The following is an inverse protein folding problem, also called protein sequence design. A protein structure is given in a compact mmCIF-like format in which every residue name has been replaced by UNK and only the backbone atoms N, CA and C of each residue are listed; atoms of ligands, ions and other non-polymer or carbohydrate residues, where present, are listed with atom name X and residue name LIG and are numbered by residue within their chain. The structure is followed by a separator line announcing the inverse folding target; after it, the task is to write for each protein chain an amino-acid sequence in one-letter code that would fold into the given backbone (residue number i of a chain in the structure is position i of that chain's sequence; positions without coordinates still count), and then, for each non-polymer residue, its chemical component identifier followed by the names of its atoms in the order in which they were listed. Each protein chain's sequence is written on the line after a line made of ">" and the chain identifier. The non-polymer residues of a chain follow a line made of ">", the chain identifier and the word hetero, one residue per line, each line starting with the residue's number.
data_IF_513823406706
#
_entry.id   IF_513823406706
#
_cell.length_a   1.000
_cell.length_b   1.000
_cell.length_c   1.000
_cell.angle_alpha   90.00
_cell.angle_beta   90.00
_cell.angle_gamma   90.00
#
_symmetry.space_group_name_H-M   'P 1'
#
loop_
_entity.id
_entity.type
_entity.pdbx_description
1 polymer ?
#
# COMPACT_ATOMS: atom_id res chain seq x y z
N UNK A 1 19.36 -4.03 -21.56
CA UNK A 1 19.48 -4.91 -20.60
C UNK A 1 19.11 -5.14 -19.35
N UNK A 2 17.90 -5.63 -18.78
CA UNK A 2 17.11 -6.23 -17.80
C UNK A 2 18.16 -6.58 -16.83
N UNK A 3 18.58 -5.82 -15.34
CA UNK A 3 19.63 -5.94 -14.47
C UNK A 3 18.64 -6.87 -13.83
N UNK A 4 18.52 -8.60 -13.94
CA UNK A 4 17.57 -8.64 -13.00
C UNK A 4 18.03 -8.49 -11.56
N UNK A 5 16.86 -7.86 -10.79
CA UNK A 5 16.77 -6.73 -9.69
C UNK A 5 16.44 -8.39 -8.38
N UNK A 6 17.58 -8.46 -7.69
CA UNK A 6 17.08 -9.63 -6.32
C UNK A 6 16.40 -8.77 -5.45
N UNK A 7 15.23 -9.65 -5.17
CA UNK A 7 13.96 -9.40 -4.57
C UNK A 7 13.66 -10.63 -3.41
N UNK A 8 15.16 -11.02 -2.62
CA UNK A 8 15.02 -11.65 -1.81
C UNK A 8 15.01 -11.46 -0.25
N UNK A 9 14.52 -12.09 0.55
CA UNK A 9 14.34 -11.27 2.14
C UNK A 9 14.92 -10.01 2.39
N UNK A 10 16.57 -10.31 2.05
CA UNK A 10 17.55 -9.75 2.93
C UNK A 10 17.56 -8.28 1.73
N UNK A 11 17.45 -8.33 0.79
CA UNK A 11 17.12 -7.19 -0.62
C UNK A 11 16.12 -6.41 -0.29
N UNK A 12 14.87 -7.02 -0.51
CA UNK A 12 13.44 -6.22 0.25
C UNK A 12 13.91 -5.19 1.84
N UNK A 13 14.56 -6.06 2.87
CA UNK A 13 14.50 -5.68 3.86
C UNK A 13 15.58 -4.22 3.74
N UNK A 14 17.03 -4.27 3.63
CA UNK A 14 17.83 -3.52 2.84
C UNK A 14 16.83 -2.50 2.19
N UNK A 15 16.35 -2.37 1.39
CA UNK A 15 15.63 -1.46 0.69
C UNK A 15 14.74 -0.65 1.86
N UNK A 16 13.67 -1.58 2.10
CA UNK A 16 12.99 -0.91 3.33
C UNK A 16 13.82 -0.24 4.32
N UNK A 17 14.50 -0.69 4.92
CA UNK A 17 15.68 0.45 5.90
C UNK A 17 16.09 1.89 5.25
N UNK A 18 16.61 1.53 4.03
CA UNK A 18 16.99 2.66 3.36
C UNK A 18 16.06 3.67 2.79
N UNK A 19 14.81 3.03 2.25
CA UNK A 19 13.46 3.74 2.18
C UNK A 19 13.19 4.94 3.72
N UNK A 20 13.16 4.30 4.77
CA UNK A 20 12.98 4.67 5.98
C UNK A 20 13.44 5.86 6.38
N UNK A 21 14.61 5.58 5.90
CA UNK A 21 16.07 6.70 6.02
C UNK A 21 16.08 7.87 5.09
N UNK A 22 15.88 7.51 3.34
CA UNK A 22 16.09 8.11 2.34
C UNK A 22 14.23 9.65 2.96
N UNK A 23 13.39 9.03 3.03
CA UNK A 23 12.36 9.71 3.28
C UNK A 23 11.79 10.00 4.50
N UNK A 24 12.18 9.25 5.65
CA UNK A 24 11.76 9.65 7.21
C UNK A 24 10.50 9.17 7.82
N UNK A 25 10.07 7.75 7.12
CA UNK A 25 9.12 7.40 6.90
C UNK A 25 8.31 7.44 8.73
N UNK A 26 7.40 7.73 8.78
CA UNK A 26 6.30 7.82 10.23
C UNK A 26 6.18 6.37 10.61
N UNK A 27 6.02 5.30 9.79
CA UNK A 27 5.63 3.76 9.96
C UNK A 27 6.13 2.71 8.98
N UNK A 28 6.34 1.78 9.93
CA UNK A 28 7.11 0.31 8.78
C UNK A 28 6.50 0.47 7.74
N UNK A 29 7.61 0.31 6.97
CA UNK A 29 7.01 -0.54 5.46
C UNK A 29 6.90 -2.08 5.54
N UNK A 30 5.40 -2.37 4.70
CA UNK A 30 5.59 -3.96 5.42
C UNK A 30 5.26 -4.63 3.54
N UNK A 31 5.27 -5.75 3.79
CA UNK A 31 5.00 -7.00 2.56
C UNK A 31 3.85 -7.32 2.91
N UNK A 32 2.85 -7.99 1.82
CA UNK A 32 1.37 -8.99 1.97
C UNK A 32 2.29 -9.66 1.19
N UNK A 33 1.74 -11.21 1.61
CA UNK A 33 1.75 -12.72 0.52
C UNK A 33 0.78 -13.37 0.76
N UNK A 34 0.09 -13.88 -0.51
CA UNK A 34 -1.16 -14.35 -0.35
C UNK A 34 -0.56 -16.14 -0.58
N UNK A 35 -1.46 -17.28 0.18
CA UNK A 35 -1.15 -18.22 0.57
C UNK A 35 -2.44 -19.34 -0.31
N UNK A 36 -1.41 -20.71 -0.80
CA UNK A 36 -2.65 -21.83 -1.34
C UNK A 36 -3.10 -22.58 -0.26
N UNK A 37 -2.33 -22.62 0.61
CA UNK A 37 -2.28 -23.34 1.87
C UNK A 37 -2.21 -22.57 2.92
N UNK A 38 -3.01 -22.96 3.93
CA UNK A 38 -3.08 -22.14 4.92
C UNK A 38 -2.28 -22.60 6.28
N UNK A 39 -1.66 -24.14 5.93
CA UNK A 39 -0.89 -24.18 6.88
C UNK A 39 1.09 -23.60 6.66
N UNK A 40 1.01 -23.19 5.59
CA UNK A 40 2.12 -22.69 4.91
C UNK A 40 2.28 -21.54 5.77
N UNK A 41 1.00 -20.80 5.89
CA UNK A 41 0.56 -19.31 6.57
C UNK A 41 0.95 -19.26 7.53
N UNK A 42 0.66 -20.53 8.82
CA UNK A 42 1.20 -20.26 9.96
C UNK A 42 2.19 -21.20 10.28
N UNK A 43 2.98 -21.69 9.40
CA UNK A 43 4.02 -21.48 9.83
C UNK A 43 5.02 -20.86 9.75
N UNK A 44 4.86 -19.65 9.41
CA UNK A 44 5.67 -18.19 9.41
C UNK A 44 5.95 -17.70 11.24
N UNK A 45 7.20 -17.57 11.43
CA UNK A 45 7.90 -17.59 12.88
C UNK A 45 6.86 -16.45 13.28
N UNK A 46 6.09 -15.93 14.32
CA UNK A 46 5.85 -15.60 14.93
C UNK A 46 4.56 -14.24 14.77
N UNK A 47 4.00 -15.59 13.91
CA UNK A 47 2.84 -14.99 12.92
C UNK A 47 1.25 -15.35 14.32
N UNK A 48 0.83 -14.24 14.36
CA UNK A 48 -0.45 -14.04 15.20
C UNK A 48 -1.45 -14.09 13.99
N UNK A 49 -2.78 -14.24 14.75
CA UNK A 49 -4.12 -14.35 13.92
C UNK A 49 -5.06 -13.90 14.72
N UNK A 50 -6.51 -13.16 13.98
CA UNK A 50 -7.45 -12.70 15.33
C UNK A 50 -7.97 -14.14 16.28
N UNK A 51 -7.96 -13.24 17.34
CA UNK A 51 -8.41 -14.14 18.41
C UNK A 51 -9.50 -14.57 18.10
N UNK A 52 -9.97 -15.89 18.55
CA UNK A 52 -11.53 -16.61 18.25
C UNK A 52 -12.58 -15.45 18.20
N UNK A 53 -13.75 -15.77 17.34
CA UNK A 53 -14.41 -14.58 17.57
C UNK A 53 -14.24 -12.86 17.45
N UNK A 54 -13.48 -12.79 16.93
CA UNK A 54 -13.03 -11.55 16.68
C UNK A 54 -12.69 -11.34 15.43
N UNK A 55 -13.00 -10.25 14.76
CA UNK A 55 -13.40 -10.26 13.10
C UNK A 55 -12.75 -9.11 12.73
N UNK A 56 -11.75 -8.90 11.85
CA UNK A 56 -10.97 -7.56 11.49
C UNK A 56 -11.52 -7.30 9.86
N UNK A 57 -11.00 -5.86 9.54
CA UNK A 57 -11.29 -5.02 8.04
C UNK A 57 -9.78 -5.33 7.68
N UNK A 58 -9.34 -5.69 6.61
CA UNK A 58 -7.99 -5.73 6.21
C UNK A 58 -7.22 -4.26 6.43
N UNK A 59 -8.14 -3.40 6.43
CA UNK A 59 -7.76 -1.72 6.45
C UNK A 59 -6.68 -2.15 8.58
N UNK A 60 -7.92 -2.46 9.02
CA UNK A 60 -7.43 -2.75 10.61
C UNK A 60 -5.85 -3.48 10.58
N UNK A 61 -5.99 -4.44 9.59
CA UNK A 61 -4.63 -5.44 9.99
C UNK A 61 -3.46 -5.06 9.53
N UNK A 62 -3.54 -3.85 8.61
CA UNK A 62 -2.40 -3.22 7.58
C UNK A 62 -2.12 -2.37 8.80
N UNK A 63 -2.66 -1.78 9.61
CA UNK A 63 -2.59 -0.67 10.42
C UNK A 63 -1.53 -1.51 11.45
N UNK A 64 -2.28 -2.55 12.29
CA UNK A 64 -1.76 -3.41 13.59
C UNK A 64 -0.07 -3.45 12.48
N UNK A 65 0.25 -3.75 11.23
CA UNK A 65 1.53 -4.47 10.66
C UNK A 65 2.09 -3.18 10.92
N UNK A 66 1.96 -2.18 10.19
CA UNK A 66 2.77 -0.65 9.98
C UNK A 66 3.09 -0.04 11.44
N UNK A 67 1.64 0.17 12.22
CA UNK A 67 2.36 1.16 13.80
C UNK A 67 2.88 0.12 14.19
N UNK A 68 1.96 -1.31 14.82
CA UNK A 68 2.63 -2.05 15.67
C UNK A 68 3.90 -3.15 15.52
N UNK A 69 4.34 -3.39 14.63
CA UNK A 69 5.30 -3.76 13.78
C UNK A 69 5.11 -5.31 13.56
N UNK A 70 3.58 -5.76 13.73
CA UNK A 70 2.83 -7.32 13.89
C UNK A 70 3.51 -7.84 12.78
N UNK A 71 3.22 -9.20 12.86
CA UNK A 71 3.30 -10.51 11.62
C UNK A 71 1.57 -10.76 11.67
N UNK A 72 1.18 -10.73 11.08
CA UNK A 72 -0.41 -10.84 11.14
C UNK A 72 -0.41 -11.80 9.82
N UNK A 73 -1.52 -12.84 10.12
CA UNK A 73 -2.32 -14.03 8.97
C UNK A 73 -3.62 -13.79 8.90
N UNK A 74 -4.29 -13.79 8.16
CA UNK A 74 -6.20 -13.70 8.39
C UNK A 74 -6.22 -15.03 6.98
N UNK A 75 -7.11 -15.66 8.03
CA UNK A 75 -8.86 -16.34 6.70
C UNK A 75 -9.85 -16.02 6.40
N UNK A 76 -10.58 -16.43 5.40
CA UNK A 76 -11.63 -16.20 5.12
C UNK A 76 -12.30 -15.72 7.11
N UNK A 77 -12.45 -16.11 7.72
CA UNK A 77 -13.13 -16.65 8.76
C UNK A 77 -12.86 -15.48 10.07
N UNK A 78 -11.58 -14.58 9.46
CA UNK A 78 -11.11 -13.67 10.24
C UNK A 78 -12.06 -11.95 9.68
N UNK A 79 -12.29 -12.17 8.85
CA UNK A 79 -12.30 -10.98 8.20
C UNK A 79 -14.09 -10.78 8.88
N UNK A 80 -14.59 -9.34 8.97
CA UNK A 80 -15.70 -8.84 8.89
C UNK A 80 -16.57 -9.40 8.53
N UNK A 81 -17.93 -10.08 8.60
CA UNK A 81 -19.25 -11.15 8.18
C UNK A 81 -19.72 -10.38 7.57
N UNK A 82 -20.35 -10.70 6.23
CA UNK A 82 -21.00 -9.59 5.08
C UNK A 82 -20.61 -8.38 4.61
N UNK A 83 -19.29 -8.34 4.75
CA UNK A 83 -18.77 -7.15 4.28
C UNK A 83 -17.88 -7.48 2.76
N UNK A 84 -17.07 -6.83 1.78
CA UNK A 84 -16.14 -7.62 0.73
C UNK A 84 -14.86 -7.30 1.02
N UNK A 85 -14.15 -7.04 2.52
CA UNK A 85 -13.09 -6.74 2.68
C UNK A 85 -12.32 -7.95 1.86
N UNK A 86 -12.30 -9.46 2.47
CA UNK A 86 -11.77 -10.67 1.73
C UNK A 86 -11.92 -10.45 0.16
N UNK A 87 -12.71 -10.02 -0.54
CA UNK A 87 -12.66 -9.97 -1.71
C UNK A 87 -11.80 -9.40 -2.65
N UNK A 88 -11.35 -8.27 -1.95
CA UNK A 88 -10.37 -7.33 -2.54
C UNK A 88 -9.20 -7.83 -2.48
N UNK A 89 -8.84 -8.98 -1.72
CA UNK A 89 -7.81 -10.06 -1.43
C UNK A 89 -7.79 -11.67 -1.54
N UNK A 90 -8.86 -11.32 -2.63
CA UNK A 90 -9.35 -13.00 -3.35
C UNK A 90 -9.46 -14.33 -1.93
N UNK A 91 -9.92 -13.70 -0.55
CA UNK A 91 -10.29 -14.56 0.39
C UNK A 91 -11.87 -15.12 0.40
N UNK A 92 -12.54 -14.23 -0.23
CA UNK A 92 -13.78 -14.48 -0.56
C UNK A 92 -14.70 -14.51 -1.86
N UNK A 93 -15.35 -15.07 -1.66
CA UNK A 93 -16.32 -14.62 -3.76
C UNK A 93 -17.27 -13.37 -3.53
N UNK A 94 -17.10 -12.31 -3.90
CA UNK A 94 -18.00 -10.76 -3.77
C UNK A 94 -19.42 -11.40 -3.28
N UNK A 95 -20.04 -11.06 -2.12
CA UNK A 95 -21.80 -11.36 -2.29
C UNK A 95 -22.78 -10.77 -2.71
N UNK A 96 -23.61 -11.74 -3.71
CA UNK A 96 -24.52 -11.00 -4.62
C UNK A 96 -24.95 -9.60 -4.07
N UNK A 97 -25.14 -9.33 -2.60
CA UNK A 97 -25.76 -8.51 -2.30
C UNK A 97 -24.87 -7.21 -1.97
N UNK A 98 -23.52 -7.18 -2.41
CA UNK A 98 -22.52 -6.41 -2.45
C UNK A 98 -22.40 -6.44 -4.11
N UNK A 99 -22.46 -7.53 -4.73
CA UNK A 99 -21.53 -7.15 -6.48
C UNK A 99 -22.53 -6.41 -6.76
N UNK A 100 -24.25 -6.42 -6.52
CA UNK A 100 -25.29 -5.98 -7.19
C UNK A 100 -25.18 -4.70 -6.93
N UNK A 101 -24.52 -3.78 -5.88
CA UNK A 101 -25.06 -2.80 -5.52
C UNK A 101 -25.12 -2.41 -4.54
N UNK A 102 -26.43 -3.05 -4.31
CA UNK A 102 -27.45 -2.85 -3.44
C UNK A 102 -27.02 -2.14 -2.05
N UNK A 103 -26.22 -2.54 -1.09
CA UNK A 103 -25.52 -2.32 0.13
C UNK A 103 -25.10 -0.79 -0.31
N UNK A 104 -24.54 -0.27 -1.49
CA UNK A 104 -24.29 0.94 -1.23
C UNK A 104 -24.77 1.95 -2.32
N UNK A 105 -26.23 1.86 -2.48
CA UNK A 105 -27.07 2.21 -3.10
C UNK A 105 -28.00 3.30 -1.94
N UNK A 106 -28.14 4.66 -2.27
CA UNK A 106 -28.84 5.30 -1.15
C UNK A 106 -27.51 5.78 -0.04
N UNK A 107 -26.23 5.24 0.60
CA UNK A 107 -25.58 5.46 0.92
C UNK A 107 -24.27 5.65 0.44
N UNK A 108 -23.28 5.56 -0.84
CA UNK A 108 -22.47 5.93 -1.85
C UNK A 108 -22.92 6.38 -2.49
N UNK A 109 -23.91 5.84 -3.11
CA UNK A 109 -23.55 6.10 -4.70
C UNK A 109 -25.68 6.40 -4.76
N UNK A 110 -26.03 7.89 -5.87
CA UNK A 110 -27.55 7.45 -5.54
C UNK A 110 -28.40 6.88 -6.34
N UNK A 111 -27.80 6.10 -7.18
CA UNK A 111 -28.63 4.45 -7.78
C UNK A 111 -27.97 3.56 -7.53
N UNK A 112 -28.55 2.32 -7.28
CA UNK A 112 -28.56 1.15 -7.90
C UNK A 112 -27.50 0.77 -9.16
N UNK A 113 -27.36 1.36 -10.22
CA UNK A 113 -26.86 1.45 -11.99
C UNK A 113 -25.45 1.81 -10.88
N UNK A 114 -25.26 2.48 -10.57
CA UNK A 114 -23.97 3.74 -10.19
C UNK A 114 -22.99 2.87 -8.94
N UNK A 115 -24.02 1.86 -7.70
CA UNK A 115 -23.44 1.22 -6.91
C UNK A 115 -23.43 -0.14 -8.02
N UNK A 116 -23.47 -0.70 -8.96
CA UNK A 116 -23.53 -2.16 -9.42
C UNK A 116 -21.97 -1.58 -9.86
N UNK A 117 -21.70 -0.61 -11.04
CA UNK A 117 -20.87 -0.34 -11.70
C UNK A 117 -19.43 0.13 -10.95
N UNK A 118 -19.98 0.51 -9.84
CA UNK A 118 -18.68 0.61 -8.83
C UNK A 118 -18.12 -0.94 -8.23
N UNK A 119 -19.11 -1.47 -7.74
CA UNK A 119 -18.39 -3.64 -7.68
C UNK A 119 -17.68 -3.95 -9.13
N UNK A 120 -18.58 -4.25 -9.89
CA UNK A 120 -18.18 -4.41 -11.25
C UNK A 120 -16.54 -3.70 -11.54
N UNK A 121 -16.38 -2.54 -11.19
CA UNK A 121 -14.92 -1.85 -11.89
C UNK A 121 -14.01 -1.90 -10.88
N UNK A 122 -14.16 -2.36 -9.40
CA UNK A 122 -13.22 -2.67 -8.73
C UNK A 122 -11.97 -4.00 -9.35
N UNK A 123 -10.52 -3.48 -8.94
CA UNK A 123 -10.14 -4.26 -9.06
C UNK A 123 -9.52 -5.53 -8.10
N UNK A 124 -9.58 -6.62 -8.08
CA UNK A 124 -9.57 -7.64 -7.35
C UNK A 124 -8.56 -8.65 -7.52
N UNK A 125 -8.36 -9.67 -6.43
CA UNK A 125 -7.67 -10.79 -6.35
C UNK A 125 -8.60 -11.85 -6.68
N UNK A 126 -7.95 -12.54 -8.31
CA UNK A 126 -9.68 -13.95 -8.15
C UNK A 126 -9.19 -14.47 -6.72
N UNK A 127 -10.94 -15.03 -6.94
CA UNK A 127 -11.30 -15.82 -5.44
C UNK A 127 -11.23 -17.24 -5.49
N UNK A 128 -11.11 -18.00 -4.87
CA UNK A 128 -10.88 -19.93 -4.87
C UNK A 128 -9.27 -19.77 -4.87
N UNK A 129 -8.64 -19.15 -5.13
CA UNK A 129 -6.98 -19.91 -5.29
C UNK A 129 -6.16 -19.43 -4.50
N UNK A 130 -6.52 -19.05 -3.24
CA UNK A 130 -5.74 -19.12 -2.00
C UNK A 130 -6.62 -18.95 -0.80
N UNK A 131 -5.86 -19.29 0.36
CA UNK A 131 -7.11 -19.75 1.70
C UNK A 131 -6.25 -18.96 2.62
N UNK A 132 -5.33 -18.04 2.63
CA UNK A 132 -4.77 -17.17 3.94
C UNK A 132 -4.15 -16.08 3.18
N UNK A 133 -3.96 -14.80 3.88
CA UNK A 133 -2.89 -13.87 3.72
C UNK A 133 -2.36 -13.23 4.56
N UNK A 134 -0.89 -13.27 4.50
CA UNK A 134 -0.39 -12.42 5.37
C UNK A 134 0.32 -11.47 5.81
N UNK A 135 0.73 -10.57 6.32
CA UNK A 135 1.04 -9.19 6.18
C UNK A 135 2.20 -8.83 7.50
N UNK A 136 3.36 -8.71 7.31
CA UNK A 136 4.59 -8.22 7.91
C UNK A 136 5.21 -7.27 7.58
N UNK A 137 5.93 -6.37 8.97
CA UNK A 137 6.98 -5.65 8.87
C UNK A 137 8.53 -5.99 7.40
N UNK A 138 8.83 -5.38 6.17
CA UNK A 138 10.13 -5.53 5.80
C UNK A 138 11.00 -5.83 6.17
N UNK A 139 11.17 -5.32 7.51
CA UNK A 139 12.46 -5.63 8.29
C UNK A 139 12.79 -6.38 8.90
N UNK A 140 11.47 -7.68 8.64
CA UNK A 140 11.66 -8.93 9.84
C UNK A 140 12.35 -9.97 8.66
N UNK A 141 11.83 -9.53 7.42
CA UNK A 141 12.12 -11.04 6.09
C UNK A 141 11.46 -11.94 6.18
N UNK A 142 10.15 -11.76 7.04
CA UNK A 142 9.60 -12.99 7.08
C UNK A 142 8.89 -13.61 5.65
N UNK A 143 8.89 -12.64 4.78
CA UNK A 143 7.75 -13.23 3.83
C UNK A 143 8.79 -12.98 2.67
N UNK A 144 9.54 -14.15 2.05
CA UNK A 144 10.31 -14.35 0.78
C UNK A 144 10.20 -14.68 -0.03
N UNK A 145 9.91 -14.07 -1.51
CA UNK A 145 9.80 -12.64 -1.55
C UNK A 145 8.02 -12.80 -1.01
N UNK A 146 7.82 -11.50 -0.37
CA UNK A 146 6.45 -10.79 -0.20
C UNK A 146 5.72 -11.18 -1.80
N UNK A 147 4.63 -11.22 -1.54
CA UNK A 147 3.69 -10.64 -2.82
C UNK A 147 3.89 -9.53 -3.51
N UNK A 148 3.60 -8.27 -2.71
CA UNK A 148 4.00 -6.88 -2.85
C UNK A 148 4.57 -5.86 -1.48
N UNK A 149 5.13 -5.28 -1.69
CA UNK A 149 5.60 -4.08 -0.56
C UNK A 149 4.86 -3.12 -0.75
N UNK A 150 4.91 -2.52 0.56
CA UNK A 150 3.78 -1.70 0.51
C UNK A 150 4.52 -0.35 2.33
N UNK A 151 3.87 0.75 1.60
CA UNK A 151 4.28 1.81 2.87
C UNK A 151 2.94 3.05 2.88
N UNK A 152 2.75 3.64 4.03
CA UNK A 152 1.90 4.63 3.57
C UNK A 152 3.23 6.14 3.95
N UNK A 153 3.17 7.08 3.13
CA UNK A 153 3.79 8.34 3.22
C UNK A 153 3.00 9.37 2.99
N UNK A 154 3.66 10.50 3.03
CA UNK A 154 2.91 11.77 2.09
C UNK A 154 2.98 12.15 1.08
N UNK A 155 2.12 12.81 0.22
CA UNK A 155 2.41 13.06 -1.26
C UNK A 155 3.64 13.74 -2.24
N UNK A 156 4.50 14.49 -1.12
CA UNK A 156 5.59 14.59 -0.95
C UNK A 156 6.70 13.72 -1.13
N UNK A 157 6.42 12.87 0.08
CA UNK A 157 7.40 11.72 0.41
C UNK A 157 6.86 10.82 -1.09
N UNK A 158 6.08 10.42 -1.63
CA UNK A 158 5.32 9.48 -2.35
C UNK A 158 6.13 9.86 -3.94
N UNK A 159 6.24 11.16 -4.18
CA UNK A 159 6.48 11.79 -5.48
C UNK A 159 7.95 10.99 -5.60
N UNK A 160 8.45 11.74 -4.29
CA UNK A 160 10.17 11.09 -4.28
C UNK A 160 10.66 9.82 -4.89
N UNK A 161 9.44 8.31 -4.13
CA UNK A 161 9.61 7.87 -4.62
C UNK A 161 9.22 7.33 -6.27
N UNK A 162 8.64 7.83 -6.53
CA UNK A 162 7.87 7.52 -8.09
C UNK A 162 9.22 7.95 -8.94
N UNK A 163 9.66 9.29 -8.40
CA UNK A 163 11.03 9.86 -9.36
C UNK A 163 12.20 8.45 -9.44
N UNK A 164 12.14 7.61 -8.04
CA UNK A 164 13.48 6.78 -8.14
C UNK A 164 12.61 5.61 -9.03
N UNK A 165 11.31 5.20 -9.23
CA UNK A 165 11.26 4.45 -9.76
C UNK A 165 11.18 4.78 -11.67
N UNK A 166 11.33 6.06 -11.48
CA UNK A 166 11.46 6.28 -13.19
C UNK A 166 12.97 6.55 -13.43
N UNK A 167 13.82 6.78 -12.54
CA UNK A 167 15.35 7.09 -12.77
C UNK A 167 15.84 6.39 -13.82
N UNK A 168 15.82 5.23 -13.59
CA UNK A 168 16.49 4.28 -14.78
C UNK A 168 16.16 3.88 -15.56
N UNK A 169 14.67 4.07 -15.79
CA UNK A 169 14.18 3.29 -17.02
C UNK A 169 12.50 4.08 -16.99
N UNK A 170 12.38 5.64 -17.19
CA UNK A 170 11.14 6.62 -17.36
C UNK A 170 10.23 6.08 -17.81
N UNK A 171 8.90 5.86 -17.34
CA UNK A 171 7.83 5.55 -17.74
C UNK A 171 6.31 6.68 -17.53
N UNK A 172 5.89 7.13 -17.66
CA UNK A 172 4.58 7.38 -17.59
C UNK A 172 3.61 6.24 -16.17
N UNK A 173 3.39 6.63 -15.12
CA UNK A 173 2.45 5.42 -13.93
C UNK A 173 1.19 6.53 -14.15
N UNK A 174 0.10 5.32 -14.41
CA UNK A 174 -0.88 5.56 -14.87
C UNK A 174 -1.88 4.77 -13.49
N UNK A 175 -2.22 5.63 -12.74
CA UNK A 175 -3.05 5.19 -11.11
C UNK A 175 -4.75 5.32 -11.10
N UNK A 176 -5.35 4.36 -10.76
CA UNK A 176 -6.94 4.62 -11.07
C UNK A 176 -7.01 5.00 -9.41
N UNK A 177 -8.47 5.42 -9.33
CA UNK A 177 -9.58 5.59 -8.43
C UNK A 177 -10.84 5.66 -8.16
N UNK A 178 -10.86 4.01 -7.40
CA UNK A 178 -12.25 3.97 -7.15
C UNK A 178 -12.64 4.90 -6.17
N UNK A 179 -12.69 5.61 -4.95
CA UNK A 179 -12.74 5.99 -4.62
C UNK A 179 -13.25 5.90 -2.66
N UNK A 180 -14.79 4.94 -2.70
CA UNK A 180 -14.76 4.46 -1.89
C UNK A 180 -14.19 2.95 -2.00
N UNK A 181 -13.80 2.16 -1.11
CA UNK A 181 -12.81 1.05 -1.40
C UNK A 181 -11.14 1.06 -1.99
N UNK A 182 -10.74 2.19 -0.93
CA UNK A 182 -8.93 2.33 -1.56
C UNK A 182 -7.96 1.02 -1.60
N UNK A 183 -8.76 -0.02 -0.63
CA UNK A 183 -8.33 -1.07 -0.47
C UNK A 183 -8.01 -1.89 -2.33
N UNK A 184 -8.86 -1.71 -3.00
CA UNK A 184 -8.86 -2.19 -4.36
C UNK A 184 -7.74 -1.38 -4.79
N UNK A 185 -7.84 -0.22 -5.17
CA UNK A 185 -7.03 0.72 -6.16
C UNK A 185 -5.46 0.73 -5.34
N UNK A 186 -5.07 -0.23 -4.02
CA UNK A 186 -3.79 -0.16 -3.64
C UNK A 186 -3.43 -1.79 -3.77
N UNK A 187 -4.11 -2.68 -2.41
CA UNK A 187 -3.32 -3.77 -2.91
C UNK A 187 -3.95 -4.24 -3.66
N UNK A 188 -5.45 -4.66 -3.84
CA UNK A 188 -6.05 -5.29 -4.63
C UNK A 188 -5.75 -5.37 -5.89
N UNK A 189 -5.44 -4.14 -6.40
CA UNK A 189 -4.62 -4.03 -8.17
C UNK A 189 -3.33 -4.63 -7.87
N UNK A 190 -2.29 -4.19 -7.38
CA UNK A 190 -1.05 -4.78 -7.05
C UNK A 190 -0.85 -6.36 -7.00
N UNK A 191 -1.83 -6.72 -6.04
CA UNK A 191 -1.67 -8.49 -5.74
C UNK A 191 -2.13 -8.99 -7.10
N UNK A 192 -3.33 -8.35 -7.80
CA UNK A 192 -4.11 -8.69 -9.23
C UNK A 192 -3.16 -8.64 -10.23
N UNK A 193 -3.02 -7.53 -10.61
CA UNK A 193 -1.93 -7.01 -11.63
C UNK A 193 -0.80 -6.96 -11.70
N UNK A 194 -0.01 -7.23 -10.67
CA UNK A 194 1.39 -7.48 -10.74
C UNK A 194 2.24 -5.41 -11.26
N UNK A 195 1.14 -4.63 -10.88
CA UNK A 195 1.86 -3.38 -11.00
C UNK A 195 1.71 -2.71 -9.94
N UNK A 196 3.06 -1.90 -9.72
CA UNK A 196 2.80 -0.64 -8.49
C UNK A 196 1.54 0.54 -8.62
N UNK A 197 0.95 0.66 -7.64
CA UNK A 197 -0.30 1.04 -7.53
C UNK A 197 0.16 2.37 -6.06
N UNK A 198 -0.99 3.70 -6.32
CA UNK A 198 -0.86 4.56 -5.66
C UNK A 198 -2.64 4.91 -5.43
N UNK A 199 -3.00 4.65 -3.69
CA UNK A 199 -4.48 4.80 -3.40
C UNK A 199 -4.08 6.18 -2.88
N UNK A 200 -5.36 7.43 -2.92
CA UNK A 200 -6.16 7.81 -2.18
C UNK A 200 -6.63 7.21 -0.93
N UNK A 201 -6.41 7.22 0.58
CA UNK A 201 -7.18 5.86 1.41
C UNK A 201 -8.33 6.70 1.18
N UNK A 202 -9.29 5.63 1.55
CA UNK A 202 -10.78 5.82 1.74
C UNK A 202 -11.41 6.75 2.90
N UNK A 203 -12.48 6.90 3.28
CA UNK A 203 -13.29 7.08 4.19
C UNK A 203 -13.45 6.11 5.55
N UNK A 204 -13.50 4.60 4.77
CA UNK A 204 -13.51 3.30 5.83
C UNK A 204 -11.97 3.09 6.24
N UNK A 205 -10.99 3.75 5.28
CA UNK A 205 -9.52 2.90 5.92
C UNK A 205 -9.35 4.31 6.52
N UNK A 206 -9.68 5.18 6.76
CA UNK A 206 -9.53 6.93 8.00
C UNK A 206 -9.96 6.20 8.75
N UNK A 207 -11.51 5.89 9.20
CA UNK A 207 -12.09 6.19 10.29
C UNK A 207 -12.27 4.41 11.04
N UNK A 208 -11.87 3.49 10.22
CA UNK A 208 -11.40 2.26 10.77
C UNK A 208 -10.03 1.80 10.63
N UNK A 209 -9.38 2.25 9.67
CA UNK A 209 -7.93 1.89 9.89
C UNK A 209 -7.16 2.87 10.43
N UNK A 210 -7.47 4.30 10.80
CA UNK A 210 -7.09 5.29 11.11
C UNK A 210 -5.86 5.58 10.42
N UNK A 211 -5.75 5.40 9.39
CA UNK A 211 -5.12 6.15 8.39
C UNK A 211 -5.07 8.16 8.58
N UNK A 212 -4.22 8.96 8.40
CA UNK A 212 -4.05 10.11 8.65
C UNK A 212 -4.61 10.51 7.14
N UNK A 213 -5.25 12.07 7.27
CA UNK A 213 -5.47 12.60 6.22
C UNK A 213 -4.34 12.72 5.22
N UNK A 214 -3.22 13.02 5.41
CA UNK A 214 -2.24 13.53 4.83
C UNK A 214 -1.24 12.36 4.25
N UNK A 215 -1.74 11.23 4.64
CA UNK A 215 -1.30 9.70 4.21
C UNK A 215 -1.70 8.93 2.95
N UNK A 216 -0.97 8.74 1.52
CA UNK A 216 -1.18 7.89 0.66
C UNK A 216 -0.49 6.19 0.94
N UNK A 217 -1.23 5.68 -0.03
CA UNK A 217 -1.19 4.53 0.10
C UNK A 217 -0.51 3.94 -1.06
N UNK A 218 1.24 3.26 -1.08
CA UNK A 218 1.65 2.81 -2.39
C UNK A 218 1.79 1.54 -2.49
N UNK A 219 1.42 0.50 -3.18
CA UNK A 219 1.85 -0.67 -3.18
C UNK A 219 2.83 -1.51 -4.92
N UNK A 220 3.78 -2.03 -4.10
CA UNK A 220 4.59 -2.47 -5.58
C UNK A 220 4.67 -3.80 -5.40
N UNK A 221 5.05 -4.31 -6.90
CA UNK A 221 5.97 -5.64 -7.17
C UNK A 221 7.29 -5.66 -5.95
N UNK A 222 7.89 -6.83 -5.68
CA UNK A 222 8.85 -6.31 -5.00
C UNK A 222 10.45 -6.03 -5.83
N UNK A 223 10.19 -6.09 -7.17
CA UNK A 223 11.21 -5.76 -7.41
C UNK A 223 11.38 -4.14 -8.04
N UNK A 224 10.17 -3.86 -8.51
CA UNK A 224 9.75 -2.17 -8.32
C UNK A 224 9.87 -1.72 -7.04
N UNK A 225 10.09 -2.40 -6.01
CA UNK A 225 9.92 -1.43 -4.60
C UNK A 225 11.78 -1.35 -4.76
N UNK A 226 12.74 -2.53 -5.01
CA UNK A 226 13.72 -2.03 -4.53
C UNK A 226 14.40 -1.14 -5.32
N UNK A 227 13.92 -1.37 -7.02
CA UNK A 227 14.10 -0.14 -7.86
C UNK A 227 13.91 1.06 -7.91
N UNK A 228 12.73 1.65 -7.32
CA UNK A 228 12.34 3.34 -6.26
C UNK A 228 13.71 3.27 -5.22
N UNK A 229 13.14 2.28 -4.90
CA UNK A 229 14.94 2.97 -3.52
C UNK A 229 16.16 3.10 -3.73
N UNK A 230 16.27 2.32 -5.05
CA UNK A 230 17.59 2.62 -5.76
C UNK A 230 17.89 3.58 -6.59
N UNK A 231 16.60 3.80 -7.17
CA UNK A 231 16.57 5.52 -7.62
C UNK A 231 16.37 6.48 -6.65
N UNK A 232 16.04 6.32 -5.53
CA UNK A 232 15.79 7.54 -4.76
C UNK A 232 17.29 8.08 -4.18
N UNK A 233 17.94 6.98 -4.21
CA UNK A 233 19.48 6.62 -3.93
C UNK A 233 20.53 7.77 -4.83
N UNK A 234 20.25 7.45 -5.68
CA UNK A 234 20.66 7.90 -7.20
C UNK A 234 20.26 9.84 -7.23
N UNK A 235 18.53 9.87 -7.23
CA UNK A 235 18.28 11.18 -7.19
C UNK A 235 19.30 11.64 -6.19
N UNK A 236 19.39 11.72 -4.94
CA UNK A 236 19.55 11.89 -3.45
C UNK A 236 21.00 12.60 -3.74
N UNK A 237 21.49 11.85 -4.30
CA UNK A 237 23.57 12.09 -5.24
C UNK A 237 23.48 13.51 -5.50
N UNK A 238 22.50 13.54 -6.22
CA UNK A 238 22.12 15.08 -7.74
C UNK A 238 21.72 16.10 -5.94
N UNK A 239 21.08 15.79 -4.70
CA UNK A 239 20.73 16.80 -4.22
C UNK A 239 19.39 16.97 -4.28
N UNK A 240 18.30 16.06 -4.89
CA UNK A 240 16.85 15.88 -4.83
C UNK A 240 16.73 14.63 -4.22
N UNK A 241 16.67 14.97 -2.55
CA UNK A 241 16.62 14.30 -1.45
C UNK A 241 15.26 15.23 -0.71
N UNK A 242 14.45 14.50 -0.20
CA UNK A 242 13.53 14.72 1.57
C UNK A 242 14.22 14.89 2.54
N UNK A 243 14.29 15.90 3.56
CA UNK A 243 13.06 16.85 3.36
C UNK A 243 13.03 17.67 2.21
N UNK A 244 12.25 18.73 1.82
CA UNK A 244 12.72 19.43 0.44
C UNK A 244 13.14 20.75 0.95
N UNK A 245 13.94 21.00 1.33
CA UNK A 245 14.79 22.65 1.56
C UNK A 245 13.53 23.89 0.70
N UNK A 246 13.50 24.74 1.91
CA UNK A 246 12.81 25.85 0.52
C UNK A 246 13.51 26.61 0.16
N UNK A 247 13.95 26.59 -1.02
CA UNK A 247 14.86 28.02 -1.14
C UNK A 247 15.05 29.09 -0.38
N UNK A 248 13.64 29.89 -0.65
CA UNK A 248 13.53 31.30 0.61
C UNK A 248 13.97 31.20 1.91
N UNK A 249 14.63 30.12 2.38
CA UNK A 249 14.84 29.97 3.79
C UNK A 249 16.33 30.19 3.15
N UNK A 250 17.42 29.80 2.81
CA UNK A 250 18.66 29.90 2.31
C UNK A 250 18.67 31.17 1.59
N UNK A 251 17.70 31.60 0.66
CA UNK A 251 18.37 32.67 0.03
C UNK A 251 18.71 34.44 0.75
N UNK A 252 19.24 35.63 0.34
CA UNK A 252 19.07 36.84 1.00
C UNK A 252 17.78 37.30 0.95
N UNK A 253 17.38 37.38 1.76
CA UNK A 253 15.89 38.52 2.27
C UNK A 253 15.74 39.86 1.39
N UNK A 254 17.17 40.39 1.24
CA UNK A 254 17.12 41.98 1.02
C UNK A 254 17.33 41.96 -1.00
N UNK A 255 17.25 40.38 -1.53
CA UNK A 255 17.08 40.35 -2.91
C UNK A 255 15.15 40.88 -2.95
N UNK A 256 14.51 39.93 -1.93
CA UNK A 256 12.97 40.95 -1.99
C UNK A 256 12.38 41.84 -1.23
N UNK A 257 13.06 41.69 0.18
CA UNK A 257 12.84 42.94 0.61
C UNK A 257 13.19 44.02 0.17
N UNK A 258 14.44 44.52 -0.46
CA UNK A 258 14.86 46.11 -0.80
C UNK A 258 13.24 46.41 -1.90
N UNK A 259 12.83 45.69 -2.32
CA UNK A 259 11.44 46.60 -3.27
C UNK A 259 10.36 46.72 -1.76
N UNK A 260 10.08 46.70 -1.01
CA UNK A 260 8.88 47.06 0.42
C UNK A 260 10.03 47.71 1.39
N UNK A 261 10.74 47.62 1.25
CA UNK A 261 11.82 48.26 2.90
C UNK A 261 12.82 49.42 1.89
N UNK A 262 12.62 49.44 0.85
CA UNK A 262 13.83 50.98 0.29
C UNK A 262 13.70 52.27 1.34
#
# INVERSE_FOLDING_TARGET
>A
MSNEVNVDAESIKKSAEDLVELIKLRTFPFGMKLFKNVDDMLSIKGLRTPSDGKFFTTCQLVTQVRTAGFTLGIVQNNLRPGSSCGANIGLEIVPEDVSSGQKMTGVWFGNQEAAAKHQAQMPRVEAGKYTGLAASPLRTGRLDPPDICLFYASPGQMILFINGLQYHNYRRYDFTLTGESACADSWGRALSTRETSLALPCYAERRYGGVADDELLMACPPDEFVKGVEGMKHLSKNGLRYPYPPYSAFADPADGMSKSYS
#
